data_IF_921522592618
#
_entry.id   IF_921522592618
#
_cell.length_a   1.000
_cell.length_b   1.000
_cell.length_c   1.000
_cell.angle_alpha   90.00
_cell.angle_beta   90.00
_cell.angle_gamma   90.00
#
_symmetry.space_group_name_H-M   'P 1'
#
loop_
_entity.id
_entity.type
_entity.pdbx_description
1 polymer ?
#
# COMPACT_ATOMS: atom_id res chain seq x y z
N UNK A 1 -20.43 -15.57 1.15
CA UNK A 1 -19.35 -15.25 1.77
C UNK A 1 -18.48 -14.00 1.09
N UNK A 2 -17.70 -13.31 1.33
CA UNK A 2 -16.97 -12.31 0.66
C UNK A 2 -15.93 -12.65 0.59
N UNK A 3 -15.16 -12.75 -0.31
CA UNK A 3 -13.34 -13.23 -0.36
C UNK A 3 -12.83 -11.70 -0.36
N UNK A 4 -11.20 -12.11 0.64
CA UNK A 4 -10.38 -11.59 1.19
C UNK A 4 -9.45 -11.92 0.30
N UNK A 5 -8.17 -11.15 0.28
CA UNK A 5 -6.60 -11.68 -0.23
C UNK A 5 -6.22 -12.18 1.25
N UNK A 6 -5.10 -12.86 0.95
CA UNK A 6 -4.04 -13.30 2.22
C UNK A 6 -2.83 -13.10 1.50
N UNK A 7 -1.74 -12.15 2.02
CA UNK A 7 -0.29 -12.62 2.00
C UNK A 7 0.32 -12.40 3.52
N UNK A 8 1.63 -12.59 3.11
CA UNK A 8 2.55 -13.26 4.18
C UNK A 8 3.81 -12.06 4.14
N UNK A 9 3.84 -11.32 4.95
CA UNK A 9 5.81 -10.93 4.35
C UNK A 9 6.15 -10.63 5.89
N UNK A 10 7.50 -10.53 5.29
CA UNK A 10 8.72 -10.64 6.57
C UNK A 10 8.53 -9.06 7.30
N UNK A 11 8.69 -8.68 8.41
CA UNK A 11 9.27 -7.50 9.29
C UNK A 11 10.31 -7.41 10.31
N UNK A 12 10.41 -6.52 10.39
CA UNK A 12 11.91 -6.49 10.87
C UNK A 12 11.48 -5.79 12.68
N UNK A 13 10.07 -5.38 12.76
CA UNK A 13 9.99 -4.62 14.13
C UNK A 13 8.49 -5.17 13.95
N UNK A 14 8.07 -5.71 15.04
CA UNK A 14 6.50 -5.93 14.98
C UNK A 14 5.94 -4.57 15.26
N UNK A 15 6.16 -3.85 16.48
CA UNK A 15 5.68 -2.44 17.04
C UNK A 15 5.40 -1.64 15.95
N UNK A 16 7.10 -0.99 15.11
CA UNK A 16 7.15 -0.41 14.33
C UNK A 16 5.73 -0.35 13.07
N UNK A 17 5.86 -2.09 12.58
CA UNK A 17 5.32 -2.06 11.61
C UNK A 17 3.48 -1.88 11.61
N UNK A 18 2.78 -2.07 13.09
CA UNK A 18 1.60 -2.24 13.30
C UNK A 18 1.06 -0.87 13.61
N UNK A 19 2.51 -0.22 13.70
CA UNK A 19 1.99 1.40 14.38
C UNK A 19 1.76 2.19 12.82
N UNK A 20 2.58 1.88 11.94
CA UNK A 20 2.87 2.38 10.97
C UNK A 20 1.24 1.83 10.21
N UNK A 21 0.90 0.91 9.84
CA UNK A 21 -0.37 0.21 9.44
C UNK A 21 -1.72 0.53 9.59
N UNK A 22 -1.53 0.89 11.34
CA UNK A 22 -2.72 1.24 12.07
C UNK A 22 -3.02 3.02 11.74
N UNK A 23 -1.82 3.45 11.58
CA UNK A 23 -2.04 4.89 10.76
C UNK A 23 -1.99 5.67 9.58
N UNK A 24 -2.48 4.80 8.80
CA UNK A 24 -2.94 4.32 7.50
C UNK A 24 -3.93 4.08 6.92
N UNK A 25 -4.73 3.54 8.37
CA UNK A 25 -6.41 3.23 8.22
C UNK A 25 -6.21 2.00 8.49
N UNK A 26 -5.54 0.93 8.70
CA UNK A 26 -5.78 -0.25 8.71
C UNK A 26 -5.93 -0.80 10.12
N UNK A 27 -7.12 -1.49 9.98
CA UNK A 27 -7.13 -2.17 11.53
C UNK A 27 -6.10 -3.92 11.94
N UNK A 28 -6.32 -3.75 13.39
CA UNK A 28 -5.38 -4.73 13.86
C UNK A 28 -6.38 -5.67 13.88
N UNK A 29 -5.33 -7.37 13.75
CA UNK A 29 -6.22 -8.55 13.69
C UNK A 29 -5.10 -9.49 14.91
N UNK A 30 -5.65 -10.52 14.92
CA UNK A 30 -4.51 -11.46 15.00
C UNK A 30 -2.63 -11.14 15.59
N UNK A 31 -2.35 -11.86 16.90
CA UNK A 31 -0.62 -11.50 16.98
C UNK A 31 -0.36 -12.83 17.86
N UNK A 32 0.74 -12.56 17.46
CA UNK A 32 1.53 -12.86 18.69
C UNK A 32 3.15 -11.95 18.88
N UNK A 33 3.93 -12.98 19.44
CA UNK A 33 5.49 -12.15 19.87
C UNK A 33 6.38 -12.10 18.39
N UNK A 34 5.86 -13.02 17.56
CA UNK A 34 6.65 -13.35 16.38
C UNK A 34 5.61 -12.73 14.97
N UNK A 35 4.33 -12.51 15.19
CA UNK A 35 3.79 -12.14 14.10
C UNK A 35 2.68 -11.92 14.37
N UNK A 36 1.89 -10.88 13.25
CA UNK A 36 0.81 -10.25 13.55
C UNK A 36 0.07 -10.11 12.05
N UNK A 37 -1.41 -10.04 12.26
CA UNK A 37 -2.37 -10.00 10.91
C UNK A 37 -2.52 -8.18 11.07
N UNK A 38 -2.83 -8.12 9.96
CA UNK A 38 -3.15 -6.59 9.77
C UNK A 38 -4.42 -6.77 8.48
N UNK A 39 -5.47 -6.11 9.19
CA UNK A 39 -6.65 -6.24 8.28
C UNK A 39 -6.40 -4.62 7.39
N UNK A 40 -6.18 -5.02 6.38
CA UNK A 40 -6.02 -3.66 5.24
C UNK A 40 -7.27 -3.59 4.13
N UNK A 41 -8.46 -2.75 4.96
CA UNK A 41 -9.82 -2.63 4.21
C UNK A 41 -9.96 -3.97 3.63
N UNK A 42 -10.25 -5.04 4.16
CA UNK A 42 -10.82 -5.89 4.74
C UNK A 42 -9.97 -6.95 3.53
N UNK A 43 -8.91 -7.31 3.47
CA UNK A 43 -7.70 -7.92 3.18
C UNK A 43 -6.89 -8.08 4.22
N UNK A 44 -6.41 -9.50 4.16
CA UNK A 44 -5.32 -9.76 5.69
C UNK A 44 -3.92 -10.25 4.83
N UNK A 45 -3.01 -9.00 5.53
CA UNK A 45 -1.87 -9.29 5.25
C UNK A 45 -0.81 -10.01 6.64
N UNK A 46 0.18 -10.96 6.84
CA UNK A 46 0.30 -11.27 7.69
C UNK A 46 2.01 -11.15 8.08
N UNK A 47 2.80 -10.18 8.88
CA UNK A 47 3.93 -9.78 9.11
C UNK A 47 4.22 -10.75 10.02
N UNK A 48 5.37 -11.26 9.66
CA UNK A 48 6.25 -12.48 10.33
C UNK A 48 7.66 -11.65 10.70
N UNK A 49 7.92 -11.62 11.83
CA UNK A 49 9.03 -11.11 12.75
C UNK A 49 10.24 -12.05 11.55
N UNK A 50 11.21 -11.22 11.31
CA UNK A 50 12.56 -11.69 10.61
C UNK A 50 13.80 -11.08 11.12
N UNK A 51 14.77 -10.92 11.26
CA UNK A 51 16.18 -10.30 12.12
C UNK A 51 16.74 -9.90 11.14
N UNK A 52 16.22 -10.43 10.16
CA UNK A 52 17.18 -9.89 8.99
C UNK A 52 16.28 -10.12 7.18
N UNK A 53 16.34 -9.44 6.21
CA UNK A 53 15.59 -9.76 5.06
C UNK A 53 16.49 -9.11 4.25
N UNK A 54 16.20 -9.63 2.87
CA UNK A 54 17.13 -8.95 1.57
C UNK A 54 15.98 -9.12 0.92
N UNK A 55 14.72 -7.67 0.03
CA UNK A 55 13.95 -8.15 -0.64
C UNK A 55 14.33 -6.69 -1.81
N UNK A 56 15.04 -7.51 -2.61
CA UNK A 56 15.57 -6.84 -3.80
C UNK A 56 14.81 -7.29 -4.87
N UNK A 57 14.22 -6.46 -6.14
CA UNK A 57 13.31 -6.46 -7.12
C UNK A 57 13.76 -5.35 -7.80
N UNK A 58 14.04 -5.56 -9.16
CA UNK A 58 14.18 -4.92 -10.12
C UNK A 58 13.20 -3.42 -10.10
N UNK A 59 13.36 -2.21 -10.51
CA UNK A 59 12.83 -1.48 -11.09
C UNK A 59 12.45 -1.21 -12.40
N UNK A 60 11.08 -0.73 -12.56
CA UNK A 60 10.60 -0.56 -14.03
C UNK A 60 10.18 0.78 -14.02
N UNK A 61 9.66 1.15 -15.35
CA UNK A 61 9.63 2.45 -15.85
C UNK A 61 8.13 2.68 -16.14
N UNK A 62 7.05 3.37 -15.56
CA UNK A 62 6.10 3.83 -16.41
C UNK A 62 5.69 5.54 -16.06
N UNK A 63 5.13 5.43 -17.46
CA UNK A 63 4.75 6.76 -17.39
C UNK A 63 6.07 7.60 -17.05
N UNK A 64 7.18 7.53 -17.47
CA UNK A 64 8.58 8.33 -16.81
C UNK A 64 8.53 8.43 -15.23
N UNK A 65 7.77 7.52 -14.38
CA UNK A 65 8.18 7.14 -13.03
C UNK A 65 8.64 5.89 -12.77
N UNK A 66 9.63 5.95 -12.11
CA UNK A 66 10.29 4.83 -11.80
C UNK A 66 10.26 4.62 -10.61
N UNK A 67 9.45 3.15 -10.29
CA UNK A 67 8.73 2.58 -9.58
C UNK A 67 9.27 1.12 -9.15
N UNK A 68 9.85 0.38 -8.14
CA UNK A 68 9.92 -0.87 -7.92
C UNK A 68 9.14 -1.86 -8.24
N UNK A 69 9.53 -2.79 -8.86
CA UNK A 69 8.48 -4.16 -9.43
C UNK A 69 7.53 -4.49 -8.35
N UNK A 70 8.38 -4.79 -7.27
CA UNK A 70 7.42 -5.66 -6.07
C UNK A 70 7.14 -4.00 -5.57
N UNK A 71 5.71 -3.79 -5.19
CA UNK A 71 4.82 -2.69 -4.48
C UNK A 71 3.42 -3.60 -4.33
N UNK A 72 2.62 -3.08 -3.43
CA UNK A 72 1.59 -3.67 -2.84
C UNK A 72 0.77 -2.59 -2.42
N UNK A 73 -0.73 -2.73 -2.44
CA UNK A 73 -1.38 -1.54 -1.63
C UNK A 73 -2.63 -1.29 -1.88
N UNK A 74 -3.56 -0.46 -2.32
CA UNK A 74 -5.16 -0.77 -2.00
C UNK A 74 -5.94 0.21 -3.34
N UNK A 75 -6.80 -0.03 -3.87
CA UNK A 75 -7.64 0.67 -4.98
C UNK A 75 -8.75 1.11 -3.81
N UNK A 76 -9.01 2.17 -3.50
CA UNK A 76 -9.87 3.01 -2.99
C UNK A 76 -10.77 3.99 -3.83
N UNK A 77 -12.05 4.40 -3.48
CA UNK A 77 -12.76 5.78 -4.06
C UNK A 77 -11.88 6.58 -3.78
N UNK A 78 -12.10 7.83 -4.26
CA UNK A 78 -11.55 9.38 -4.72
C UNK A 78 -11.68 9.63 -3.12
N UNK A 79 -12.86 10.03 -2.71
CA UNK A 79 -13.39 10.42 -1.25
C UNK A 79 -12.35 10.01 0.14
N UNK A 80 -12.54 8.56 -0.09
CA UNK A 80 -11.25 7.81 0.41
C UNK A 80 -9.86 7.74 0.66
N UNK A 81 -9.57 7.65 -0.93
CA UNK A 81 -8.00 8.03 -1.02
C UNK A 81 -7.54 9.62 -0.55
N UNK A 82 -8.16 10.56 -0.92
CA UNK A 82 -8.27 12.13 -0.81
C UNK A 82 -8.22 12.47 0.77
N UNK A 83 -8.96 11.58 1.57
CA UNK A 83 -8.86 11.79 3.45
C UNK A 83 -7.50 11.23 3.51
N UNK A 84 -7.54 9.95 3.05
CA UNK A 84 -5.70 9.20 3.68
C UNK A 84 -4.94 10.29 3.46
N UNK A 85 -4.61 10.73 1.82
CA UNK A 85 -3.66 11.19 1.64
C UNK A 85 -3.57 12.57 2.28
N UNK A 86 -4.46 13.61 2.30
CA UNK A 86 -4.21 14.60 3.21
C UNK A 86 -4.02 14.60 4.46
N UNK A 87 -4.41 13.43 5.58
CA UNK A 87 -3.87 12.78 6.58
C UNK A 87 -2.13 12.82 6.56
N UNK A 88 -1.91 11.62 5.61
CA UNK A 88 -0.30 11.57 5.63
C UNK A 88 0.37 12.69 5.35
N UNK A 89 -0.28 13.62 4.31
CA UNK A 89 0.66 14.95 3.76
C UNK A 89 0.78 16.01 5.42
N UNK A 90 -0.20 15.67 5.91
CA UNK A 90 -0.26 16.59 7.21
C UNK A 90 0.34 16.07 8.26
N UNK A 91 0.66 15.17 8.50
CA UNK A 91 1.90 14.24 9.58
C UNK A 91 3.10 14.43 8.46
N UNK A 92 3.50 15.17 7.69
CA UNK A 92 4.61 15.31 7.07
C UNK A 92 5.31 14.16 6.59
N UNK A 93 4.79 12.77 6.69
CA UNK A 93 5.25 11.64 5.69
C UNK A 93 5.35 12.21 4.48
N UNK A 94 6.67 11.69 4.00
CA UNK A 94 7.28 11.24 2.72
C UNK A 94 6.61 10.24 1.76
N UNK A 95 6.11 11.30 0.98
CA UNK A 95 5.09 10.54 -0.32
C UNK A 95 6.12 10.65 -1.35
N UNK A 96 6.70 9.30 -1.73
CA UNK A 96 8.02 9.10 -2.59
C UNK A 96 7.13 9.06 -3.79
N UNK A 97 6.03 9.39 -4.47
CA UNK A 97 5.40 9.24 -5.91
C UNK A 97 4.47 9.79 -5.54
N UNK A 98 3.59 11.11 -6.37
CA UNK A 98 2.20 11.18 -6.37
C UNK A 98 2.17 11.61 -7.93
N UNK A 99 1.38 11.02 -8.77
CA UNK A 99 0.79 11.22 -10.15
C UNK A 99 -0.19 10.29 -10.56
N UNK A 100 -1.07 10.89 -11.19
CA UNK A 100 -2.09 10.80 -12.41
C UNK A 100 -1.42 9.79 -13.16
N UNK A 101 -1.83 8.45 -13.50
CA UNK A 101 -1.39 7.77 -14.72
C UNK A 101 -2.53 7.81 -15.82
N UNK A 102 -1.99 7.11 -16.82
CA UNK A 102 -3.47 6.86 -18.37
C UNK A 102 -3.87 8.08 -18.16
N UNK A 103 -3.40 9.19 -18.23
CA UNK A 103 -4.23 10.72 -17.86
C UNK A 103 -5.16 10.29 -19.36
N UNK A 104 -6.34 10.78 -19.38
CA UNK A 104 -7.54 10.96 -20.27
C UNK A 104 -7.71 9.41 -21.49
N UNK A 105 -7.34 8.68 -20.83
CA UNK A 105 -7.39 7.54 -21.35
C UNK A 105 -8.25 6.37 -20.40
N UNK A 106 -8.34 5.16 -20.49
CA UNK A 106 -9.06 3.73 -20.12
C UNK A 106 -7.68 3.37 -19.19
N UNK A 107 -8.40 3.43 -17.87
CA UNK A 107 -8.01 3.02 -16.79
C UNK A 107 -6.57 4.23 -15.80
N UNK A 108 -7.25 5.22 -16.76
CA UNK A 108 -7.20 6.57 -15.94
C UNK A 108 -6.84 6.31 -14.48
N UNK A 109 -5.72 6.68 -13.48
CA UNK A 109 -5.59 6.31 -11.56
C UNK A 109 -4.57 7.46 -11.33
N UNK A 110 -5.25 7.84 -10.25
CA UNK A 110 -4.33 8.90 -9.38
C UNK A 110 -3.57 7.79 -8.16
N UNK A 111 -2.54 8.08 -7.79
CA UNK A 111 -1.67 7.20 -6.95
C UNK A 111 -0.80 8.20 -6.35
N UNK A 112 -0.29 7.86 -4.71
CA UNK A 112 0.39 8.29 -4.18
C UNK A 112 1.11 6.66 -3.73
N UNK A 113 2.71 6.66 -3.36
CA UNK A 113 3.27 6.12 -2.83
C UNK A 113 3.83 6.11 -1.58
N UNK A 114 3.96 5.20 -0.27
CA UNK A 114 4.40 5.61 0.97
C UNK A 114 5.67 4.52 1.10
N UNK A 115 6.50 4.80 1.99
CA UNK A 115 7.50 3.45 2.52
C UNK A 115 7.39 3.12 3.97
N UNK A 116 6.90 1.64 4.10
CA UNK A 116 6.73 1.25 5.16
C UNK A 116 7.62 1.67 6.18
N UNK A 117 7.81 0.42 6.93
CA UNK A 117 8.98 0.54 8.22
C UNK A 117 10.49 -0.39 7.73
N UNK A 118 9.39 -1.88 6.59
CA UNK A 118 10.65 -2.89 6.30
C UNK A 118 11.00 -2.24 4.83
N UNK A 119 10.96 -0.44 4.40
CA UNK A 119 10.84 -0.84 2.95
C UNK A 119 10.39 -0.92 1.83
N UNK A 120 8.90 -2.05 2.27
CA UNK A 120 8.24 -2.08 1.05
C UNK A 120 7.13 -0.67 0.67
N UNK A 121 7.47 0.01 -0.52
CA UNK A 121 6.45 0.48 -1.09
C UNK A 121 5.02 0.33 -0.79
N UNK A 122 3.65 0.72 -1.16
CA UNK A 122 2.32 0.56 -0.82
C UNK A 122 1.86 1.84 -1.55
N UNK A 123 1.05 1.43 -2.54
CA UNK A 123 0.22 2.17 -3.21
C UNK A 123 -1.09 2.80 -2.81
N UNK A 124 -1.43 3.52 -2.72
CA UNK A 124 -2.78 4.07 -2.46
C UNK A 124 -3.38 4.48 -4.34
N UNK A 125 -4.49 4.01 -5.21
CA UNK A 125 -4.33 3.88 -6.21
C UNK A 125 -6.29 4.17 -5.95
N UNK A 126 -6.59 5.12 -6.89
CA UNK A 126 -8.48 5.59 -7.13
C UNK A 126 -8.09 5.71 -8.47
N UNK A 127 -9.42 5.24 -9.38
CA UNK A 127 -9.59 5.13 -10.57
C UNK A 127 -10.17 5.99 -10.88
N UNK A 128 -10.01 7.07 -11.72
CA UNK A 128 -11.29 8.06 -12.26
C UNK A 128 -12.46 7.61 -12.44
N UNK A 129 -12.48 6.55 -13.43
CA UNK A 129 -13.97 5.48 -13.57
C UNK A 129 -13.42 4.22 -12.87
N UNK A 130 -13.80 3.54 -11.51
CA UNK A 130 -13.99 2.27 -11.01
C UNK A 130 -14.21 0.97 -11.85
N UNK A 131 -15.07 1.46 -13.26
CA UNK A 131 -15.29 0.73 -14.20
C UNK A 131 -13.81 0.12 -14.81
N UNK A 132 -13.30 0.79 -14.90
CA UNK A 132 -11.84 0.44 -15.91
C UNK A 132 -10.85 0.05 -14.85
N UNK A 133 -10.61 -0.48 -13.60
CA UNK A 133 -9.92 -1.45 -12.91
C UNK A 133 -9.39 -2.56 -14.02
N UNK A 134 -10.25 -3.04 -14.61
CA UNK A 134 -9.83 -4.40 -15.87
C UNK A 134 -9.98 -4.03 -17.04
N UNK A 135 -10.38 -2.94 -17.26
CA UNK A 135 -10.73 -2.46 -18.58
C UNK A 135 -9.37 -2.21 -18.98
N UNK A 136 -9.03 -2.83 -20.63
CA UNK A 136 -7.71 -2.28 -21.35
C UNK A 136 -7.90 -1.04 -22.34
#
# INVERSE_FOLDING_TARGET
MQTSFHMSLPCLNIKETKGFYANIGASLGRKSQNWMDVNLFGHQITFIKAEKFNFNNPNYVFEGKILPSFHFGIILDFKTWETIYEKLKAQGLDLVTEATFLKDKVGEHTSFFVKDPNDYLLEFKSFKNSADMFNA
#
